data_IF_807302721048
#
_entry.id   IF_807302721048
#
_cell.length_a   1.000
_cell.length_b   1.000
_cell.length_c   1.000
_cell.angle_alpha   90.00
_cell.angle_beta   90.00
_cell.angle_gamma   90.00
#
_symmetry.space_group_name_H-M   'P 1'
#
loop_
_entity.id
_entity.type
_entity.pdbx_description
1 polymer ?
#
# COMPACT_ATOMS: atom_id res chain seq x y z
N UNK A 1 16.69 17.48 -9.87
CA UNK A 1 17.88 16.63 -10.20
C UNK A 1 18.77 17.25 -9.31
N UNK A 2 19.80 16.27 -8.72
CA UNK A 2 20.64 16.71 -7.55
C UNK A 2 22.31 15.95 -8.15
N UNK A 3 22.79 16.25 -8.49
CA UNK A 3 24.15 15.73 -8.94
C UNK A 3 25.75 15.58 -8.18
N UNK A 4 25.59 14.41 -8.38
CA UNK A 4 27.17 13.89 -7.39
C UNK A 4 28.20 13.28 -8.49
N UNK A 5 29.31 14.87 -8.95
CA UNK A 5 30.02 14.17 -10.22
C UNK A 5 30.99 13.39 -9.80
N UNK A 6 31.60 13.36 -8.23
CA UNK A 6 32.20 12.25 -7.64
C UNK A 6 31.95 10.64 -7.61
N UNK A 7 30.92 10.43 -7.78
CA UNK A 7 30.29 9.37 -7.53
C UNK A 7 29.53 9.09 -8.82
N UNK A 8 29.42 9.43 -9.60
CA UNK A 8 28.54 9.92 -10.73
C UNK A 8 27.58 9.08 -10.88
N UNK A 9 26.45 9.87 -9.84
CA UNK A 9 25.06 9.97 -9.43
C UNK A 9 24.40 10.80 -9.66
N UNK A 10 22.93 10.88 -10.07
CA UNK A 10 21.90 11.40 -10.06
C UNK A 10 20.69 11.31 -9.44
N UNK A 11 20.36 12.11 -8.40
CA UNK A 11 19.36 12.11 -7.58
C UNK A 11 18.30 12.83 -7.58
N UNK A 12 17.25 12.04 -7.66
CA UNK A 12 15.30 12.24 -8.47
C UNK A 12 14.67 12.36 -6.98
N UNK A 13 13.97 13.33 -6.84
CA UNK A 13 12.98 13.32 -5.61
C UNK A 13 11.88 13.18 -6.20
N UNK A 14 11.01 12.00 -5.83
CA UNK A 14 9.58 11.60 -6.45
C UNK A 14 8.94 11.23 -5.29
N UNK A 15 8.00 11.24 -5.70
CA UNK A 15 6.51 10.75 -4.69
C UNK A 15 6.68 9.56 -4.23
N UNK A 16 6.55 8.86 -2.79
CA UNK A 16 7.18 7.79 -2.67
C UNK A 16 6.74 6.22 -3.42
N UNK A 17 5.16 6.65 -4.36
CA UNK A 17 4.02 5.25 -4.73
C UNK A 17 4.37 5.78 -6.06
N UNK A 18 5.47 6.21 -6.67
CA UNK A 18 5.50 6.61 -7.94
C UNK A 18 7.55 5.97 -8.26
N UNK A 19 7.93 5.64 -7.13
CA UNK A 19 9.69 5.17 -7.32
C UNK A 19 9.64 3.71 -7.61
N UNK A 20 8.99 2.72 -7.77
CA UNK A 20 8.44 1.56 -7.90
C UNK A 20 8.40 1.54 -9.61
N UNK A 21 7.57 2.32 -9.65
CA UNK A 21 7.23 2.29 -11.48
C UNK A 21 8.16 3.40 -11.98
N UNK A 22 8.95 3.93 -11.78
CA UNK A 22 10.34 5.03 -12.32
C UNK A 22 11.43 3.30 -12.40
N UNK A 23 11.67 2.36 -11.47
CA UNK A 23 12.83 1.72 -11.71
C UNK A 23 12.25 0.39 -12.65
N UNK A 24 11.03 -0.18 -12.24
CA UNK A 24 10.77 -1.05 -13.38
C UNK A 24 10.40 -0.55 -14.87
N UNK A 25 10.12 0.37 -15.15
CA UNK A 25 10.59 1.37 -16.19
C UNK A 25 12.05 1.50 -16.91
N UNK A 26 12.73 1.17 -16.27
CA UNK A 26 14.20 0.96 -16.07
C UNK A 26 14.84 2.97 -16.57
N UNK A 27 13.61 3.40 -16.36
CA UNK A 27 14.00 5.00 -16.22
C UNK A 27 14.97 5.26 -14.77
N UNK A 28 14.74 4.61 -13.98
CA UNK A 28 15.34 5.28 -12.55
C UNK A 28 16.44 3.85 -12.43
N UNK A 29 17.70 3.68 -11.81
CA UNK A 29 18.44 2.05 -11.98
C UNK A 29 17.67 1.67 -10.49
N UNK A 30 18.15 2.52 -9.41
CA UNK A 30 17.92 2.24 -8.00
C UNK A 30 16.72 3.25 -7.52
N UNK A 31 15.82 3.24 -5.96
CA UNK A 31 14.93 3.72 -5.85
C UNK A 31 14.96 3.42 -4.42
N UNK A 32 14.49 4.17 -3.17
CA UNK A 32 14.40 4.16 -2.05
C UNK A 32 12.77 4.37 -1.43
N UNK A 33 11.96 3.43 -1.11
CA UNK A 33 10.37 3.34 -0.72
C UNK A 33 9.87 2.69 -0.01
N UNK A 34 8.68 2.71 0.35
CA UNK A 34 8.21 1.87 1.58
C UNK A 34 7.69 1.23 0.79
N UNK A 35 8.05 -0.69 1.80
CA UNK A 35 7.64 -1.78 0.89
C UNK A 35 6.27 -2.07 1.05
N UNK A 36 5.12 -1.68 1.63
CA UNK A 36 3.90 -1.21 1.46
C UNK A 36 3.29 -0.85 -0.13
N UNK A 37 4.24 0.64 0.15
CA UNK A 37 4.19 1.00 -1.74
C UNK A 37 4.69 -0.06 -3.12
N UNK A 38 5.91 -0.44 -2.47
CA UNK A 38 6.21 -1.79 -3.64
C UNK A 38 5.33 -2.76 -3.69
N UNK A 39 5.12 -2.81 -2.48
CA UNK A 39 4.03 -4.53 -3.25
C UNK A 39 2.79 -3.46 -3.62
N UNK A 40 2.33 -2.64 -2.89
CA UNK A 40 1.03 -1.96 -3.75
C UNK A 40 0.70 -1.72 -5.11
N UNK A 41 1.85 -0.68 -5.47
CA UNK A 41 2.32 -0.52 -6.82
C UNK A 41 1.76 -2.02 -7.76
N UNK A 42 2.23 -3.21 -7.70
CA UNK A 42 2.24 -4.20 -8.37
C UNK A 42 3.60 -3.98 -9.61
N UNK A 43 4.38 -2.85 -9.21
CA UNK A 43 5.27 -2.76 -10.33
C UNK A 43 6.32 -4.15 -10.08
N UNK A 44 7.02 -4.50 -11.48
CA UNK A 44 7.86 -5.80 -11.66
C UNK A 44 9.23 -4.82 -11.06
N UNK A 45 9.33 -4.45 -9.92
CA UNK A 45 10.72 -4.01 -9.10
C UNK A 45 11.09 -4.95 -7.96
N UNK A 46 12.77 -5.28 -7.69
CA UNK A 46 12.72 -6.31 -6.81
C UNK A 46 13.35 -5.38 -5.43
N UNK A 47 12.93 -5.90 -4.15
CA UNK A 47 13.46 -5.96 -3.32
C UNK A 47 14.67 -5.95 -2.59
N UNK A 48 15.79 -5.43 -2.94
CA UNK A 48 17.11 -5.65 -3.02
C UNK A 48 17.88 -5.47 -1.36
N UNK A 49 17.24 -4.66 -0.63
CA UNK A 49 18.11 -4.14 0.63
C UNK A 49 16.72 -3.79 2.09
N UNK A 50 16.61 -4.21 2.80
CA UNK A 50 15.92 -3.54 3.93
C UNK A 50 17.02 -2.42 4.87
N UNK A 51 16.46 -1.54 5.00
CA UNK A 51 16.73 -0.05 6.15
C UNK A 51 16.70 -0.56 7.14
N UNK A 52 16.13 -1.53 7.65
CA UNK A 52 15.98 -1.50 9.30
C UNK A 52 14.87 -0.53 10.22
N UNK A 53 14.64 0.60 9.62
CA UNK A 53 13.59 1.96 10.20
C UNK A 53 12.19 1.86 9.46
N UNK A 54 11.26 3.11 10.09
CA UNK A 54 9.61 2.80 9.82
C UNK A 54 9.07 1.55 9.68
N UNK A 55 9.15 0.71 11.20
CA UNK A 55 8.39 -0.42 10.95
C UNK A 55 6.96 -0.14 11.29
N UNK A 56 6.05 -0.72 10.16
CA UNK A 56 4.41 -0.90 10.45
C UNK A 56 3.84 -2.16 10.59
N UNK A 57 2.98 -2.26 10.59
CA UNK A 57 1.88 -3.39 9.77
C UNK A 57 0.41 -2.88 9.29
N UNK A 58 0.20 -3.85 8.33
CA UNK A 58 -0.56 -3.51 7.36
C UNK A 58 -2.09 -4.37 8.45
N UNK A 59 -3.17 -3.81 8.84
CA UNK A 59 -4.19 -3.90 9.26
C UNK A 59 -5.80 -3.50 8.54
N UNK A 60 -6.89 -4.75 9.11
CA UNK A 60 -8.24 -4.21 8.96
C UNK A 60 -8.57 -3.59 10.06
N UNK A 61 -9.67 -2.51 10.11
CA UNK A 61 -10.37 -2.39 11.10
C UNK A 61 -11.97 -2.29 10.49
N UNK A 62 -12.65 -2.46 11.73
CA UNK A 62 -14.82 -2.07 11.54
C UNK A 62 -14.95 -1.70 12.62
N UNK A 63 -16.32 -1.30 12.51
CA UNK A 63 -16.77 -1.47 14.06
C UNK A 63 -16.82 -2.22 14.55
N UNK A 64 -17.16 -2.46 16.31
CA UNK A 64 -17.79 -3.76 17.31
C UNK A 64 -18.87 -4.58 16.63
N UNK A 65 -18.68 -6.06 16.62
CA UNK A 65 -19.57 -6.38 15.81
C UNK A 65 -19.88 -6.51 14.56
N UNK A 66 -19.37 -6.02 13.73
CA UNK A 66 -19.23 -5.74 12.18
C UNK A 66 -18.92 -7.22 11.18
N UNK A 67 -17.45 -7.29 12.03
CA UNK A 67 -16.27 -8.59 11.51
C UNK A 67 -15.67 -9.01 12.44
N UNK A 68 -15.14 -9.82 12.36
CA UNK A 68 -13.97 -10.28 13.32
C UNK A 68 -12.69 -10.67 12.90
N UNK A 69 -13.04 -10.84 11.59
CA UNK A 69 -11.56 -11.10 10.45
C UNK A 69 -12.04 -11.81 9.14
N UNK A 70 -10.92 -11.88 8.21
CA UNK A 70 -11.09 -11.66 6.31
C UNK A 70 -12.27 -12.61 6.26
N UNK A 71 -12.49 -14.09 7.00
CA UNK A 71 -13.53 -14.73 6.69
C UNK A 71 -14.97 -14.19 6.50
N UNK A 72 -15.25 -12.82 7.31
CA UNK A 72 -16.52 -12.47 7.68
C UNK A 72 -16.46 -11.38 6.63
N UNK A 73 -15.72 -11.14 5.73
CA UNK A 73 -15.51 -10.45 4.67
C UNK A 73 -16.20 -9.74 3.62
N UNK A 74 -17.32 -11.52 3.15
CA UNK A 74 -17.69 -11.94 1.94
C UNK A 74 -19.01 -10.57 1.57
N UNK A 75 -19.15 -9.77 0.52
CA UNK A 75 -20.21 -9.10 0.48
C UNK A 75 -19.73 -8.03 0.63
N UNK A 76 -18.78 -7.41 1.72
CA UNK A 76 -19.16 -6.12 1.97
C UNK A 76 -17.51 -5.37 1.40
N UNK A 77 -17.73 -3.84 2.06
CA UNK A 77 -17.01 -3.05 1.21
C UNK A 77 -15.94 -2.87 1.87
N UNK A 78 -14.36 -2.82 1.57
CA UNK A 78 -13.18 -1.97 2.14
C UNK A 78 -12.57 -0.95 1.57
N UNK A 79 -12.44 0.07 2.51
CA UNK A 79 -11.75 1.46 1.85
C UNK A 79 -10.33 1.32 1.99
N UNK A 80 -9.44 2.00 1.28
CA UNK A 80 -8.18 1.58 1.26
C UNK A 80 -7.31 2.82 0.64
N UNK A 81 -6.31 3.07 0.59
CA UNK A 81 -5.59 3.87 0.00
C UNK A 81 -3.98 2.82 -0.83
N UNK A 82 -4.43 1.57 -0.50
CA UNK A 82 -3.49 0.19 -0.98
C UNK A 82 -4.58 -1.33 -1.61
N UNK A 83 -5.40 -0.33 -3.02
CA UNK A 83 -5.86 -1.41 -3.25
C UNK A 83 -5.08 -2.29 -3.92
N UNK A 84 -3.79 -2.43 -4.21
CA UNK A 84 -3.24 -4.08 -4.73
C UNK A 84 -2.43 -4.47 -3.46
N UNK A 85 -2.54 -4.06 -2.28
CA UNK A 85 -2.39 -4.97 -1.34
C UNK A 85 -3.63 -5.81 -0.61
N UNK A 86 -5.01 -4.84 -0.85
CA UNK A 86 -5.67 -5.60 -0.29
C UNK A 86 -6.22 -6.51 -1.27
N UNK A 87 -6.53 -6.15 -2.29
CA UNK A 87 -7.15 -6.72 -3.65
C UNK A 87 -6.27 -8.81 -3.34
N UNK A 88 -4.75 -8.51 -3.35
CA UNK A 88 -3.95 -9.29 -3.13
C UNK A 88 -4.57 -10.73 -2.30
N UNK A 89 -4.41 -9.95 -1.13
CA UNK A 89 -4.84 -10.68 0.38
C UNK A 89 -6.04 -11.24 -0.02
N UNK A 90 -7.12 -10.32 -0.30
CA UNK A 90 -8.32 -11.01 -0.11
C UNK A 90 -8.35 -12.36 -1.30
N UNK A 91 -7.56 -12.39 -2.39
CA UNK A 91 -7.74 -13.51 -3.86
C UNK A 91 -6.65 -14.60 -2.89
N UNK A 92 -5.41 -14.47 -2.27
CA UNK A 92 -4.76 -15.45 -1.54
C UNK A 92 -5.84 -16.21 -0.46
N UNK A 93 -6.97 -15.45 0.14
CA UNK A 93 -7.83 -16.04 1.21
C UNK A 93 -8.96 -16.28 0.59
N UNK A 94 -8.99 -16.61 -0.86
CA UNK A 94 -10.22 -16.75 -1.64
C UNK A 94 -11.49 -16.22 -0.75
N UNK A 95 -11.56 -14.71 -0.71
CA UNK A 95 -12.54 -13.66 -0.08
C UNK A 95 -12.48 -12.86 -1.16
N UNK A 96 -14.73 -12.85 -1.29
CA UNK A 96 -15.23 -12.16 -2.23
C UNK A 96 -15.52 -10.81 -1.59
N UNK A 97 -15.03 -9.66 -1.77
CA UNK A 97 -15.33 -8.74 -0.84
C UNK A 97 -14.82 -7.52 -2.13
N UNK A 98 -15.61 -6.12 -1.83
CA UNK A 98 -15.23 -5.34 -2.83
C UNK A 98 -14.05 -3.85 -2.08
N UNK A 99 -13.41 -3.55 -3.34
CA UNK A 99 -12.12 -2.42 -2.54
C UNK A 99 -12.65 -1.42 -3.17
N UNK A 100 -12.19 0.09 -2.64
CA UNK A 100 -12.81 1.21 -2.48
C UNK A 100 -11.71 1.71 -2.68
N UNK A 101 -11.00 2.55 -3.56
CA UNK A 101 -9.60 3.51 -2.88
C UNK A 101 -10.09 4.61 -1.91
N UNK A 102 -9.33 5.14 -1.49
CA UNK A 102 -9.46 6.27 -0.53
C UNK A 102 -7.84 7.39 -0.69
N UNK A 103 -7.56 8.43 -1.26
CA UNK A 103 -7.02 9.68 -1.03
C UNK A 103 -7.22 10.13 0.57
N UNK A 104 -6.93 9.15 1.61
CA UNK A 104 -6.68 9.88 2.96
C UNK A 104 -8.43 9.67 3.53
N UNK A 105 -8.29 9.80 4.90
CA UNK A 105 -9.73 10.34 5.96
C UNK A 105 -10.52 8.70 5.80
N UNK A 106 -9.60 7.45 5.85
CA UNK A 106 -10.15 6.38 5.78
C UNK A 106 -11.23 6.01 6.90
N UNK A 107 -10.92 6.73 8.21
CA UNK A 107 -12.29 6.32 9.30
C UNK A 107 -13.20 7.71 8.52
N UNK A 108 -13.37 8.16 7.67
CA UNK A 108 -14.55 8.67 7.44
C UNK A 108 -15.59 8.46 6.90
N UNK A 109 -14.41 6.96 6.05
CA UNK A 109 -15.12 6.27 4.94
C UNK A 109 -16.47 5.37 5.43
N UNK A 110 -16.22 5.11 6.97
CA UNK A 110 -17.09 4.45 7.69
C UNK A 110 -18.31 4.93 8.22
N UNK A 111 -17.70 6.38 8.42
CA UNK A 111 -19.20 7.01 9.12
C UNK A 111 -20.12 7.91 7.80
N UNK A 112 -19.56 7.53 6.64
CA UNK A 112 -20.05 7.98 5.63
C UNK A 112 -21.52 6.83 4.68
N UNK A 113 -20.84 5.89 5.25
CA UNK A 113 -21.47 4.59 5.21
C UNK A 113 -21.05 4.19 3.44
N UNK A 114 -19.86 4.43 2.83
CA UNK A 114 -18.98 3.73 1.97
C UNK A 114 -18.41 2.78 1.81
N UNK A 115 -17.83 2.36 2.43
CA UNK A 115 -17.52 0.83 3.42
C UNK A 115 -17.67 0.61 4.94
N UNK A 116 -17.58 -0.75 4.85
CA UNK A 116 -17.88 -1.42 6.62
C UNK A 116 -16.50 -1.57 7.08
N UNK A 117 -15.67 -1.80 6.47
CA UNK A 117 -14.23 -2.23 6.84
C UNK A 117 -13.06 -1.23 6.17
N UNK A 118 -12.34 -0.77 6.74
CA UNK A 118 -11.10 -0.03 6.53
C UNK A 118 -9.63 -1.08 6.50
N UNK A 119 -8.46 -0.43 5.80
CA UNK A 119 -7.48 -1.70 5.47
C UNK A 119 -6.42 -0.40 5.84
N UNK A 120 -5.41 -0.10 6.42
CA UNK A 120 -4.64 0.47 6.31
C UNK A 120 -3.12 0.36 6.97
N UNK A 121 -2.42 0.68 6.44
CA UNK A 121 -0.60 0.82 7.69
C UNK A 121 -0.96 1.53 8.84
N UNK A 122 -0.56 0.66 9.64
CA UNK A 122 -0.15 1.13 11.64
C UNK A 122 1.10 1.06 11.75
N UNK A 123 1.82 1.97 12.59
CA UNK A 123 2.75 1.92 13.40
C UNK A 123 2.42 1.64 15.06
N UNK A 124 2.98 1.10 15.61
CA UNK A 124 3.05 1.44 17.36
C UNK A 124 3.96 1.92 18.07
#
# INVERSE_FOLDING_TARGET
>A
VLVDPTNEVEFFYLRPRDIAIYVSSGKLDIGITGRDLLLDSGADAEEILQLGFARSTFRYATKPGTATGPGDFTGMTIATSYEGIVAKHLADEGVDASVVHLDGAVETAIELGVAQIIADVVET
#
